data_IF_636673771499
#
_entry.id   IF_636673771499
#
_cell.length_a   1.000
_cell.length_b   1.000
_cell.length_c   1.000
_cell.angle_alpha   90.00
_cell.angle_beta   90.00
_cell.angle_gamma   90.00
#
_symmetry.space_group_name_H-M   'P 1'
#
loop_
_entity.id
_entity.type
_entity.pdbx_description
1 polymer ?
#
# COMPACT_ATOMS: atom_id res chain seq x y z
N UNK A 1 -44.61 64.74 -35.84
CA UNK A 1 -43.65 64.80 -33.82
C UNK A 1 -43.37 63.27 -33.75
N UNK A 2 -42.42 62.60 -33.97
CA UNK A 2 -41.80 60.92 -33.50
C UNK A 2 -40.60 61.47 -32.41
N UNK A 3 -40.50 61.94 -31.27
CA UNK A 3 -39.45 62.07 -29.98
C UNK A 3 -38.71 60.85 -30.11
N UNK A 4 -37.47 59.95 -30.75
CA UNK A 4 -36.63 59.55 -30.42
C UNK A 4 -35.72 60.03 -29.29
N UNK A 5 -35.82 59.46 -27.96
CA UNK A 5 -35.23 59.43 -26.57
C UNK A 5 -33.98 58.57 -26.64
N UNK A 6 -32.80 58.52 -26.61
CA UNK A 6 -31.84 57.85 -26.33
C UNK A 6 -31.53 57.49 -24.90
N UNK A 7 -31.35 56.21 -24.23
CA UNK A 7 -31.61 55.36 -23.12
C UNK A 7 -30.25 54.55 -23.20
N UNK A 8 -28.59 55.23 -22.81
CA UNK A 8 -27.54 53.96 -22.26
C UNK A 8 -27.34 53.26 -21.96
N UNK A 9 -26.73 52.56 -22.18
CA UNK A 9 -26.11 50.75 -21.79
C UNK A 9 -25.52 50.92 -20.32
N UNK A 10 -25.97 50.33 -19.40
CA UNK A 10 -25.14 50.54 -18.26
C UNK A 10 -24.93 49.13 -17.62
N UNK A 11 -23.61 48.69 -18.23
CA UNK A 11 -23.16 47.56 -17.84
C UNK A 11 -22.93 47.49 -16.44
N UNK A 12 -23.59 46.81 -15.55
CA UNK A 12 -23.49 46.50 -13.85
C UNK A 12 -22.71 45.19 -13.38
N UNK A 13 -21.43 46.30 -12.65
CA UNK A 13 -20.36 45.00 -12.36
C UNK A 13 -20.92 44.48 -11.02
N UNK A 14 -21.34 43.03 -10.95
CA UNK A 14 -21.92 42.25 -9.69
C UNK A 14 -20.63 42.57 -9.01
N UNK A 15 -20.85 42.95 -8.49
CA UNK A 15 -19.91 42.79 -6.95
C UNK A 15 -20.44 41.99 -5.95
N UNK A 16 -19.56 40.33 -6.16
CA UNK A 16 -20.23 39.21 -4.95
C UNK A 16 -20.00 39.99 -3.69
N UNK A 17 -20.82 40.03 -2.52
CA UNK A 17 -20.56 40.78 -1.39
C UNK A 17 -19.84 39.33 -0.69
N UNK A 18 -18.73 39.96 0.22
CA UNK A 18 -17.83 38.57 1.40
C UNK A 18 -18.91 38.03 2.19
N UNK A 19 -19.91 39.13 2.55
CA UNK A 19 -21.10 38.58 3.47
C UNK A 19 -22.06 37.34 2.73
N UNK A 20 -22.37 37.31 1.19
CA UNK A 20 -23.03 36.38 0.92
C UNK A 20 -22.33 34.94 0.45
N UNK A 21 -20.97 35.31 0.23
CA UNK A 21 -20.21 34.06 0.60
C UNK A 21 -20.04 33.43 1.98
N UNK A 22 -19.82 34.13 3.02
CA UNK A 22 -19.61 33.48 4.19
C UNK A 22 -21.25 32.78 4.86
N UNK A 23 -21.97 33.08 4.38
CA UNK A 23 -23.65 32.64 4.55
C UNK A 23 -23.97 31.85 4.18
N UNK A 24 -23.23 31.17 2.33
CA UNK A 24 -23.25 29.91 1.59
C UNK A 24 -22.06 28.82 2.50
N UNK A 25 -20.93 29.02 3.26
CA UNK A 25 -20.73 28.17 3.97
C UNK A 25 -21.44 27.91 5.23
N UNK A 26 -21.61 28.72 5.93
CA UNK A 26 -22.64 28.81 6.90
C UNK A 26 -24.00 27.49 6.88
N UNK A 27 -24.25 27.46 5.77
CA UNK A 27 -25.60 26.75 4.99
C UNK A 27 -24.81 25.45 4.52
N UNK A 28 -23.45 25.20 4.57
CA UNK A 28 -22.77 24.11 4.25
C UNK A 28 -22.74 22.92 4.96
N UNK A 29 -22.27 23.50 6.45
CA UNK A 29 -21.84 22.91 7.39
C UNK A 29 -22.62 21.95 7.93
N UNK A 30 -24.28 22.44 7.62
CA UNK A 30 -25.79 21.64 8.18
C UNK A 30 -26.05 20.92 7.32
N UNK A 31 -25.46 19.50 7.18
CA UNK A 31 -25.87 18.39 6.42
C UNK A 31 -26.62 17.80 7.75
N UNK A 32 -27.76 17.49 7.15
CA UNK A 32 -28.65 16.53 8.44
C UNK A 32 -27.76 15.47 8.27
N UNK A 33 -26.87 15.64 9.70
CA UNK A 33 -26.33 13.91 10.06
C UNK A 33 -27.38 13.32 10.12
N UNK A 34 -27.52 12.63 8.99
CA UNK A 34 -27.97 11.06 9.24
C UNK A 34 -27.62 10.45 10.49
N UNK A 35 -28.39 10.39 11.41
CA UNK A 35 -28.25 9.73 12.53
C UNK A 35 -27.86 8.44 12.00
N UNK A 36 -26.48 7.72 12.41
CA UNK A 36 -26.26 6.45 12.54
C UNK A 36 -27.35 5.57 13.66
N UNK A 37 -28.05 5.41 13.08
CA UNK A 37 -29.27 4.13 13.92
C UNK A 37 -28.54 3.33 14.46
N UNK A 38 -28.37 3.03 15.74
CA UNK A 38 -27.40 2.11 16.45
C UNK A 38 -27.73 0.66 15.74
N UNK A 39 -27.69 -0.03 14.74
CA UNK A 39 -28.50 -1.07 14.63
C UNK A 39 -26.94 -1.96 14.39
N UNK A 40 -26.89 -2.71 15.55
CA UNK A 40 -25.96 -3.94 15.53
C UNK A 40 -26.03 -4.40 16.95
N UNK A 41 -27.46 -5.18 17.33
CA UNK A 41 -27.14 -6.27 18.14
C UNK A 41 -25.98 -7.27 17.70
N UNK A 42 -24.98 -7.52 18.50
CA UNK A 42 -23.62 -7.71 17.95
C UNK A 42 -23.24 -9.54 18.19
N UNK A 43 -24.13 -9.80 17.02
CA UNK A 43 -24.78 -11.05 16.46
C UNK A 43 -23.82 -11.60 15.66
N UNK A 44 -22.91 -10.57 14.89
CA UNK A 44 -22.08 -10.96 13.60
C UNK A 44 -21.06 -10.72 13.98
N UNK A 45 -20.10 -11.60 12.86
CA UNK A 45 -18.72 -11.47 13.11
C UNK A 45 -18.04 -10.18 11.83
N UNK A 46 -17.74 -9.57 12.38
CA UNK A 46 -16.98 -8.37 11.80
C UNK A 46 -15.34 -8.73 11.32
N UNK A 47 -14.69 -8.64 10.62
CA UNK A 47 -13.22 -8.19 10.65
C UNK A 47 -12.89 -6.32 10.99
N UNK A 48 -11.82 -6.78 11.73
CA UNK A 48 -11.45 -5.66 12.29
C UNK A 48 -10.56 -4.89 11.25
N UNK A 49 -10.08 -5.48 10.08
CA UNK A 49 -10.04 -5.17 8.84
C UNK A 49 -10.44 -5.94 7.65
N UNK A 50 -10.98 -5.32 6.44
CA UNK A 50 -11.90 -5.67 5.84
C UNK A 50 -11.39 -5.86 4.54
N UNK A 51 -9.73 -5.25 4.04
CA UNK A 51 -9.07 -4.97 2.90
C UNK A 51 -7.74 -5.32 3.23
N UNK A 52 -6.93 -5.94 2.83
CA UNK A 52 -5.21 -6.38 3.11
C UNK A 52 -4.70 -5.74 1.97
N UNK A 53 -3.84 -4.91 1.30
CA UNK A 53 -3.61 -4.16 0.10
C UNK A 53 -2.51 -4.83 -0.03
N UNK A 54 -1.83 -5.10 -1.05
CA UNK A 54 -0.13 -5.73 -1.47
C UNK A 54 0.41 -5.92 -0.32
N UNK A 55 0.09 -7.29 0.36
CA UNK A 55 1.00 -8.09 1.59
C UNK A 55 2.28 -8.56 0.83
N UNK A 56 3.17 -7.93 1.43
CA UNK A 56 4.64 -8.48 0.66
C UNK A 56 5.46 -9.53 1.23
N UNK A 57 4.52 -9.96 2.66
CA UNK A 57 5.37 -10.51 3.65
C UNK A 57 4.98 -11.68 3.58
N UNK A 58 3.88 -12.66 2.83
CA UNK A 58 3.31 -13.34 2.65
C UNK A 58 2.81 -14.43 3.61
N UNK A 59 2.33 -13.06 4.91
CA UNK A 59 1.25 -13.75 5.94
C UNK A 59 0.97 -12.47 6.07
N UNK A 60 -0.73 -13.03 6.89
CA UNK A 60 -1.54 -11.53 7.42
C UNK A 60 -1.98 -12.15 8.92
N UNK A 61 -2.40 -11.38 9.51
CA UNK A 61 -3.15 -11.54 10.81
C UNK A 61 -4.37 -10.86 10.56
N UNK A 62 -5.30 -12.16 10.93
CA UNK A 62 -6.68 -11.65 10.45
C UNK A 62 -7.36 -11.35 12.05
N UNK A 63 -7.96 -9.98 12.57
CA UNK A 63 -9.07 -10.38 14.07
C UNK A 63 -10.14 -10.03 13.63
N UNK A 64 -10.90 -10.49 14.40
CA UNK A 64 -12.64 -10.23 14.34
C UNK A 64 -12.68 -9.37 15.60
N UNK A 65 -14.45 -9.36 15.70
CA UNK A 65 -15.34 -9.59 17.22
C UNK A 65 -15.21 -11.01 17.84
N UNK A 66 -15.21 -10.77 19.12
CA UNK A 66 -15.61 -11.95 19.60
C UNK A 66 -17.02 -12.36 19.50
N UNK A 67 -17.62 -13.86 19.46
CA UNK A 67 -18.66 -13.97 19.65
C UNK A 67 -18.98 -14.66 20.96
N UNK A 68 -20.36 -14.07 21.46
CA UNK A 68 -20.93 -14.63 23.16
C UNK A 68 -21.20 -16.37 22.29
N UNK A 69 -20.94 -16.99 23.62
CA UNK A 69 -21.00 -18.70 23.39
C UNK A 69 -20.22 -19.41 21.94
N UNK A 70 -19.22 -18.72 21.73
CA UNK A 70 -18.31 -19.30 20.55
C UNK A 70 -17.36 -19.98 21.33
N UNK A 71 -16.95 -21.20 21.07
CA UNK A 71 -15.82 -21.85 21.73
C UNK A 71 -14.69 -22.18 20.59
N UNK A 72 -15.00 -22.19 19.48
CA UNK A 72 -14.19 -21.98 18.34
C UNK A 72 -14.32 -21.10 16.88
N UNK A 73 -13.38 -20.65 16.55
CA UNK A 73 -13.63 -20.24 15.18
C UNK A 73 -12.69 -20.74 14.11
N UNK A 74 -13.40 -21.28 13.16
CA UNK A 74 -12.55 -21.49 11.72
C UNK A 74 -12.41 -20.60 10.93
N UNK A 75 -11.30 -20.30 10.11
CA UNK A 75 -11.64 -19.53 9.13
C UNK A 75 -11.59 -20.10 8.01
N UNK A 76 -12.27 -19.82 6.59
CA UNK A 76 -12.34 -20.70 5.37
C UNK A 76 -12.06 -19.90 4.40
N UNK A 77 -11.54 -20.57 3.49
CA UNK A 77 -10.66 -19.76 1.86
C UNK A 77 -11.82 -19.93 1.01
N UNK A 78 -12.27 -18.96 0.32
CA UNK A 78 -13.03 -19.00 -0.85
C UNK A 78 -13.25 -20.83 -1.46
N UNK A 79 -12.78 -21.50 -1.61
CA UNK A 79 -13.20 -23.04 -2.10
C UNK A 79 -13.43 -23.72 -0.71
N UNK A 80 -13.84 -23.35 0.47
CA UNK A 80 -14.64 -24.21 1.19
C UNK A 80 -13.01 -24.71 1.97
N UNK A 81 -12.36 -24.54 1.79
CA UNK A 81 -11.17 -25.37 2.81
C UNK A 81 -10.69 -24.22 3.87
N UNK A 82 -10.79 -25.06 5.46
CA UNK A 82 -10.33 -24.56 6.95
C UNK A 82 -9.09 -24.35 6.56
N UNK A 83 -8.66 -23.22 7.23
CA UNK A 83 -7.11 -23.15 6.82
C UNK A 83 -6.75 -22.78 8.36
N UNK A 84 -7.68 -22.44 8.90
CA UNK A 84 -7.23 -22.03 10.50
C UNK A 84 -8.38 -22.55 11.47
N UNK A 85 -8.07 -22.95 12.53
CA UNK A 85 -9.16 -23.47 13.55
C UNK A 85 -8.68 -22.59 15.01
N UNK A 86 -9.06 -22.43 15.72
CA UNK A 86 -8.90 -21.74 17.10
C UNK A 86 -9.69 -20.89 18.19
N UNK A 87 -9.92 -20.92 19.57
CA UNK A 87 -10.60 -20.36 20.13
C UNK A 87 -10.70 -18.73 20.67
N UNK A 88 -9.59 -18.27 19.54
CA UNK A 88 -9.35 -16.81 19.75
C UNK A 88 -9.99 -16.23 19.05
N UNK A 89 -10.69 -14.81 18.38
CA UNK A 89 -11.08 -13.94 17.44
C UNK A 89 -9.81 -13.40 16.91
N UNK A 90 -8.26 -14.16 16.84
CA UNK A 90 -7.83 -14.12 15.66
C UNK A 90 -7.17 -15.08 14.76
N UNK A 91 -6.15 -15.42 13.99
CA UNK A 91 -5.61 -15.90 13.19
C UNK A 91 -4.71 -15.82 12.19
N UNK A 92 -3.49 -16.04 12.53
CA UNK A 92 -2.38 -15.66 11.50
C UNK A 92 -2.00 -16.80 10.65
N UNK A 93 -1.84 -16.12 9.12
CA UNK A 93 -2.19 -17.36 7.72
C UNK A 93 -0.80 -17.04 7.06
N UNK A 94 -0.16 -17.72 6.93
CA UNK A 94 1.13 -17.86 6.40
C UNK A 94 1.81 -18.20 5.69
N UNK A 95 2.76 -18.44 4.75
CA UNK A 95 2.78 -18.98 3.32
C UNK A 95 2.58 -18.49 1.80
N UNK A 96 1.34 -17.48 2.14
CA UNK A 96 0.72 -16.84 0.85
C UNK A 96 1.88 -16.68 -0.12
N UNK A 97 0.86 -17.44 -1.22
CA UNK A 97 1.83 -16.88 -2.82
C UNK A 97 1.53 -15.35 -3.37
N UNK A 98 2.10 -15.27 -4.50
CA UNK A 98 1.30 -14.22 -4.89
C UNK A 98 0.15 -14.29 -5.56
N UNK A 99 -0.73 -13.43 -5.09
CA UNK A 99 -2.59 -13.99 -5.30
C UNK A 99 -3.76 -13.07 -4.90
N UNK A 100 -4.77 -13.53 -5.15
CA UNK A 100 -5.91 -12.63 -4.50
C UNK A 100 -6.74 -13.95 -3.56
N UNK A 101 -6.74 -13.64 -2.25
CA UNK A 101 -7.31 -14.47 -1.36
C UNK A 101 -8.51 -13.96 -1.04
N UNK A 102 -10.09 -14.63 -0.45
CA UNK A 102 -10.68 -14.28 0.81
C UNK A 102 -11.39 -15.19 1.65
N UNK A 103 -11.25 -14.44 2.61
CA UNK A 103 -11.48 -15.47 4.07
C UNK A 103 -12.70 -15.22 4.68
N UNK A 104 -13.53 -15.80 5.03
CA UNK A 104 -14.50 -15.96 5.91
C UNK A 104 -14.37 -16.45 7.18
N UNK A 105 -15.22 -16.19 8.25
CA UNK A 105 -14.55 -16.61 9.61
C UNK A 105 -16.32 -17.39 9.88
N UNK A 106 -16.41 -18.76 10.45
CA UNK A 106 -17.63 -19.38 11.16
C UNK A 106 -17.06 -19.36 12.53
N UNK A 107 -17.63 -19.01 13.79
CA UNK A 107 -17.79 -19.18 15.23
C UNK A 107 -18.57 -20.74 15.43
N UNK A 108 -18.33 -21.17 16.14
CA UNK A 108 -18.83 -22.79 16.33
C UNK A 108 -18.65 -22.52 18.22
N UNK A 109 -20.17 -23.53 18.89
CA UNK A 109 -20.48 -23.57 20.27
C UNK A 109 -19.48 -24.94 20.71
N UNK A 110 -19.75 -25.25 21.52
CA UNK A 110 -19.21 -26.20 22.39
C UNK A 110 -19.51 -27.73 21.79
N UNK A 111 -20.76 -27.85 20.87
CA UNK A 111 -21.40 -28.89 19.96
C UNK A 111 -21.09 -28.72 18.82
N UNK A 112 -20.59 -27.98 18.37
CA UNK A 112 -19.90 -28.00 17.19
C UNK A 112 -20.62 -27.46 16.25
N UNK A 113 -21.81 -26.86 16.58
CA UNK A 113 -22.65 -26.09 15.84
C UNK A 113 -22.69 -24.61 15.02
N UNK A 114 -22.85 -24.46 13.92
CA UNK A 114 -22.75 -22.82 13.78
C UNK A 114 -23.45 -21.89 14.38
N UNK A 115 -22.73 -21.04 15.10
CA UNK A 115 -23.58 -19.99 15.79
C UNK A 115 -23.79 -18.96 15.31
N UNK A 116 -22.56 -17.82 14.68
CA UNK A 116 -22.53 -16.92 13.75
C UNK A 116 -21.22 -17.09 12.34
N UNK A 117 -21.41 -16.32 11.40
CA UNK A 117 -20.49 -16.13 10.27
C UNK A 117 -20.14 -15.45 10.04
N UNK A 118 -19.27 -14.70 9.04
CA UNK A 118 -18.87 -13.02 8.22
C UNK A 118 -19.91 -12.98 7.40
N UNK A 119 -20.15 -11.74 7.43
CA UNK A 119 -21.27 -11.90 6.16
C UNK A 119 -20.41 -10.87 5.00
N UNK A 120 -19.25 -10.47 5.17
CA UNK A 120 -18.22 -9.77 4.28
C UNK A 120 -17.28 -10.52 4.36
N UNK A 121 -16.14 -11.43 3.46
CA UNK A 121 -15.28 -11.89 3.24
C UNK A 121 -14.05 -10.82 3.19
N UNK A 122 -12.76 -10.94 4.07
CA UNK A 122 -11.85 -10.21 3.99
C UNK A 122 -10.58 -10.54 3.19
N UNK A 123 -10.50 -9.58 2.13
CA UNK A 123 -10.09 -9.62 0.96
C UNK A 123 -8.94 -9.28 0.99
N UNK A 124 -7.73 -10.28 0.32
CA UNK A 124 -6.22 -10.11 0.89
C UNK A 124 -5.50 -10.32 -0.41
N UNK A 125 -5.16 -9.12 -0.79
CA UNK A 125 -3.97 -9.23 -2.70
C UNK A 125 -2.56 -9.43 -2.07
N UNK A 126 -1.65 -10.60 -2.16
CA UNK A 126 -0.51 -10.75 -1.83
C UNK A 126 0.64 -10.45 -3.02
N UNK A 127 1.40 -9.62 -3.17
CA UNK A 127 2.33 -9.31 -3.96
C UNK A 127 3.48 -9.04 -3.40
N UNK A 128 4.23 -10.10 -3.61
CA UNK A 128 5.87 -10.26 -3.29
C UNK A 128 6.79 -9.31 -4.18
N UNK A 129 7.20 -8.70 -3.60
CA UNK A 129 9.04 -7.90 -4.29
C UNK A 129 9.39 -9.02 -5.76
N UNK A 130 9.08 -8.24 -6.57
CA UNK A 130 10.00 -8.66 -8.24
C UNK A 130 10.94 -8.96 -7.74
N UNK A 131 12.01 -10.12 -8.20
CA UNK A 131 13.25 -10.58 -7.81
C UNK A 131 14.06 -9.32 -9.07
N UNK A 132 13.49 -8.46 -10.26
CA UNK A 132 14.05 -7.76 -10.74
C UNK A 132 14.81 -6.46 -10.07
N UNK A 133 14.10 -6.27 -9.23
CA UNK A 133 14.35 -5.12 -8.18
C UNK A 133 15.99 -5.98 -7.31
N UNK A 134 15.83 -7.06 -7.09
CA UNK A 134 17.36 -7.48 -6.42
C UNK A 134 18.19 -7.68 -7.45
N UNK A 135 18.53 -7.92 -8.66
CA UNK A 135 18.84 -8.38 -9.59
C UNK A 135 19.46 -7.27 -10.20
N UNK A 136 18.60 -6.63 -9.76
CA UNK A 136 18.96 -4.48 -10.74
C UNK A 136 20.17 -3.78 -9.60
N UNK A 137 19.80 -4.19 -8.35
CA UNK A 137 20.72 -3.91 -7.31
C UNK A 137 22.06 -4.35 -7.67
N UNK A 138 22.28 -5.99 -7.73
CA UNK A 138 23.28 -6.77 -8.00
C UNK A 138 24.20 -6.48 -9.42
N UNK A 139 23.29 -5.94 -10.34
CA UNK A 139 23.72 -5.47 -11.66
C UNK A 139 24.14 -4.41 -11.72
N UNK A 140 23.72 -3.32 -10.53
CA UNK A 140 24.65 -2.22 -10.71
C UNK A 140 25.66 -2.39 -9.82
N UNK A 141 25.77 -3.20 -8.79
CA UNK A 141 27.20 -3.04 -7.76
C UNK A 141 27.64 -3.89 -8.95
N UNK A 142 27.64 -4.79 -9.25
CA UNK A 142 28.88 -5.80 -10.63
C UNK A 142 29.04 -4.50 -11.60
N UNK A 143 28.85 -3.70 -12.26
CA UNK A 143 28.88 -2.60 -12.91
C UNK A 143 30.15 -2.15 -12.23
N UNK A 144 29.61 -1.58 -11.27
CA UNK A 144 30.31 -0.38 -10.28
C UNK A 144 32.40 -1.27 -9.82
N UNK A 145 31.58 -2.40 -9.53
CA UNK A 145 33.02 -2.99 -9.08
C UNK A 145 33.82 -3.32 -10.67
N UNK A 146 33.13 -3.69 -11.32
CA UNK A 146 34.33 -4.17 -12.44
C UNK A 146 34.57 -2.67 -12.87
N UNK A 147 34.17 -1.41 -12.68
CA UNK A 147 34.84 -0.06 -12.83
C UNK A 147 35.84 0.21 -11.73
N UNK A 148 36.01 0.01 -11.12
CA UNK A 148 37.14 0.30 -10.09
C UNK A 148 37.78 -0.72 -10.59
N UNK A 149 37.49 -2.05 -10.43
CA UNK A 149 39.37 -2.78 -11.13
C UNK A 149 39.25 -2.81 -12.16
N UNK A 150 38.51 -1.92 -13.45
CA UNK A 150 38.90 -1.61 -14.59
C UNK A 150 39.79 0.10 -13.91
N UNK A 151 40.05 1.03 -13.01
CA UNK A 151 40.82 2.10 -12.95
C UNK A 151 42.16 1.39 -12.23
N UNK A 152 41.99 0.51 -11.13
CA UNK A 152 42.89 -0.14 -10.46
C UNK A 152 44.47 -0.76 -11.42
N UNK A 153 43.66 -1.65 -12.66
CA UNK A 153 44.66 -2.04 -13.60
C UNK A 153 44.78 -0.89 -14.20
N UNK A 154 44.40 0.44 -14.89
CA UNK A 154 44.94 1.29 -15.45
C UNK A 154 45.96 2.07 -14.98
N UNK A 155 45.71 2.28 -13.46
CA UNK A 155 46.75 3.20 -12.46
C UNK A 155 47.47 1.96 -12.24
N UNK A 156 47.77 1.17 -12.75
CA UNK A 156 48.89 -0.40 -12.65
C UNK A 156 49.93 -0.22 -13.72
N UNK A 157 49.20 -0.11 -14.66
CA UNK A 157 49.93 0.02 -15.87
C UNK A 157 50.45 1.06 -16.26
N UNK A 158 50.11 2.46 -15.99
CA UNK A 158 50.60 3.22 -16.50
C UNK A 158 51.71 3.89 -15.37
N UNK A 159 51.94 3.25 -14.08
CA UNK A 159 52.88 3.31 -13.17
C UNK A 159 53.90 2.44 -13.62
N UNK A 160 53.91 1.66 -14.71
CA UNK A 160 55.04 0.57 -14.92
C UNK A 160 55.83 1.10 -16.26
N UNK A 161 54.66 2.30 -17.00
CA UNK A 161 55.23 2.68 -18.16
C UNK A 161 56.01 3.88 -17.93
N UNK A 162 55.83 4.76 -17.06
CA UNK A 162 57.09 5.65 -16.47
C UNK A 162 58.21 5.14 -15.92
N UNK A 163 58.04 4.22 -15.32
CA UNK A 163 59.28 3.28 -14.45
C UNK A 163 60.26 3.00 -15.90
N UNK A 164 59.82 2.36 -16.79
CA UNK A 164 60.46 1.79 -17.81
C UNK A 164 61.42 3.40 -18.78
N UNK A 165 60.93 4.09 -18.57
CA UNK A 165 61.52 5.21 -19.58
C UNK A 165 62.33 5.93 -18.75
N UNK A 166 62.53 6.34 -17.46
CA UNK A 166 63.06 6.55 -16.53
C UNK A 166 64.52 5.88 -16.18
N UNK A 167 64.39 4.26 -16.19
CA UNK A 167 65.60 3.65 -16.13
C UNK A 167 65.97 3.81 -17.68
N UNK A 168 65.81 3.48 -18.68
CA UNK A 168 66.49 3.73 -20.02
C UNK A 168 66.82 4.72 -19.85
N UNK A 169 66.90 6.17 -19.92
CA UNK A 169 67.26 7.14 -19.79
C UNK A 169 68.62 7.36 -18.86
N UNK A 170 68.15 6.49 -17.37
CA UNK A 170 69.30 6.74 -16.48
C UNK A 170 70.45 5.93 -17.16
N UNK A 171 70.45 4.78 -18.17
CA UNK A 171 71.44 3.71 -18.78
C UNK A 171 72.33 4.51 -19.85
N UNK A 172 71.51 5.41 -20.60
CA UNK A 172 72.49 5.92 -21.32
C UNK A 172 73.07 7.26 -21.29
N UNK A 173 73.12 7.77 -20.28
CA UNK A 173 74.01 8.75 -19.17
C UNK A 173 75.51 8.41 -18.84
N UNK A 174 75.34 7.35 -18.49
CA UNK A 174 76.44 6.28 -17.59
C UNK A 174 76.98 5.29 -18.61
N UNK A 175 76.99 5.74 -19.95
CA UNK A 175 78.56 5.15 -20.83
C UNK A 175 79.01 6.52 -21.50
#
# INVERSE_FOLDING_TARGET
MINCRSGNADTSRQTVSIATVLLLLFFFQASPGFGQSPSSEKTQIEFVQKKYESVREGYIDLRWNAIEGATQYEVVENDGLVVFRGAFPQAMISGLANGKYSYQVKALNSEGELIAQSNQPALVTVEHWPLWQAIGLFSIGLIVFLAIIFVIIQGALATRESRSESVTDQKEIAE
#
